data_IF_595953848206
#
_entry.id   IF_595953848206
#
_cell.length_a   1.000
_cell.length_b   1.000
_cell.length_c   1.000
_cell.angle_alpha   90.00
_cell.angle_beta   90.00
_cell.angle_gamma   90.00
#
_symmetry.space_group_name_H-M   'P 1'
#
loop_
_entity.id
_entity.type
_entity.pdbx_description
1 polymer ?
#
# COMPACT_ATOMS: atom_id res chain seq x y z
N UNK A 1 -4.10 -8.59 4.67
CA UNK A 1 -5.56 -8.64 5.63
C UNK A 1 -6.18 -9.47 5.47
N UNK A 2 -5.88 -10.27 4.52
CA UNK A 2 -6.22 -11.75 4.82
C UNK A 2 -5.94 -12.97 5.75
N UNK A 3 -5.18 -12.41 6.44
CA UNK A 3 -4.35 -13.71 7.56
C UNK A 3 -5.07 -13.45 9.17
N UNK A 4 -6.12 -12.46 9.66
CA UNK A 4 -7.01 -12.11 10.63
C UNK A 4 -7.78 -13.39 10.53
N UNK A 5 -8.00 -14.28 9.71
CA UNK A 5 -9.17 -15.44 9.35
C UNK A 5 -8.52 -16.69 8.85
N UNK A 6 -7.20 -16.89 8.89
CA UNK A 6 -7.23 -18.61 7.82
C UNK A 6 -8.60 -19.30 7.78
N UNK A 7 -8.93 -19.70 6.45
CA UNK A 7 -9.68 -20.74 6.17
C UNK A 7 -10.92 -20.71 6.34
N UNK A 8 -11.21 -19.16 6.09
CA UNK A 8 -13.11 -19.32 5.65
C UNK A 8 -13.38 -18.84 4.35
N UNK A 9 -13.53 -19.67 3.45
CA UNK A 9 -13.95 -19.84 2.35
C UNK A 9 -14.96 -18.28 2.11
N UNK A 10 -15.74 -17.63 2.73
CA UNK A 10 -16.41 -16.91 2.65
C UNK A 10 -15.48 -15.36 3.16
N UNK A 11 -14.66 -15.36 3.50
CA UNK A 11 -14.43 -13.74 3.58
C UNK A 11 -13.09 -14.11 2.59
N UNK A 12 -12.59 -15.16 2.01
CA UNK A 12 -11.75 -15.19 0.77
C UNK A 12 -12.72 -14.50 -0.52
N UNK A 13 -13.95 -15.51 -0.81
CA UNK A 13 -15.18 -14.81 -1.27
C UNK A 13 -15.08 -13.54 -1.48
N UNK A 14 -15.72 -12.87 -0.69
CA UNK A 14 -15.49 -11.41 -0.21
C UNK A 14 -14.24 -10.61 -0.44
N UNK A 15 -13.09 -10.96 -0.42
CA UNK A 15 -11.72 -10.55 -0.20
C UNK A 15 -11.43 -10.37 -2.29
N UNK A 16 -12.19 -11.59 -2.56
CA UNK A 16 -12.06 -11.64 -4.56
C UNK A 16 -12.91 -10.60 -5.05
N UNK A 17 -14.03 -10.45 -4.74
CA UNK A 17 -15.49 -9.15 -4.97
C UNK A 17 -14.66 -8.29 -4.72
N UNK A 18 -14.41 -7.56 -3.73
CA UNK A 18 -13.78 -6.21 -3.76
C UNK A 18 -12.35 -5.87 -3.99
N UNK A 19 -11.72 -7.08 -4.96
CA UNK A 19 -10.47 -7.03 -5.64
C UNK A 19 -11.28 -6.69 -7.20
N UNK A 20 -11.71 -7.80 -7.79
CA UNK A 20 -12.58 -7.28 -8.93
C UNK A 20 -13.40 -6.18 -8.77
N UNK A 21 -14.06 -5.73 -8.11
CA UNK A 21 -14.73 -4.20 -7.72
C UNK A 21 -13.68 -2.88 -7.90
N UNK A 22 -12.80 -3.36 -7.18
CA UNK A 22 -11.85 -2.26 -7.16
C UNK A 22 -10.68 -1.99 -9.00
N UNK A 23 -10.71 -3.46 -9.50
CA UNK A 23 -10.00 -3.13 -11.03
C UNK A 23 -11.43 -2.43 -11.65
N UNK A 24 -12.49 -2.87 -11.84
CA UNK A 24 -13.15 -2.76 -12.38
C UNK A 24 -13.86 -0.85 -12.22
N UNK A 25 -13.44 -0.46 -11.19
CA UNK A 25 -13.78 1.12 -10.98
C UNK A 25 -11.99 1.84 -11.33
N UNK A 26 -11.27 1.06 -11.46
CA UNK A 26 -9.41 1.35 -11.87
C UNK A 26 -9.47 1.61 -13.26
N UNK A 27 -10.41 0.37 -14.11
CA UNK A 27 -10.30 0.17 -15.43
C UNK A 27 -11.37 1.35 -15.98
N UNK A 28 -12.80 1.68 -15.63
CA UNK A 28 -13.13 2.68 -16.05
C UNK A 28 -12.85 4.21 -15.81
N UNK A 29 -12.01 4.30 -14.57
CA UNK A 29 -11.30 5.63 -14.66
C UNK A 29 -9.90 5.78 -15.25
N UNK A 30 -9.07 4.57 -15.47
CA UNK A 30 -8.26 4.95 -16.92
C UNK A 30 -8.88 5.19 -18.40
N UNK A 31 -9.89 4.60 -18.80
CA UNK A 31 -10.85 4.64 -19.64
C UNK A 31 -11.06 6.11 -19.37
N UNK A 32 -11.67 6.43 -18.70
CA UNK A 32 -11.73 7.99 -19.00
C UNK A 32 -10.77 9.18 -18.31
N UNK A 33 -9.58 8.60 -18.97
CA UNK A 33 -8.47 9.68 -18.90
C UNK A 33 -8.57 9.89 -17.74
N UNK A 34 -9.17 9.91 -16.26
CA UNK A 34 -8.10 10.40 -15.56
C UNK A 34 -7.66 10.30 -14.52
N UNK A 35 -7.29 8.95 -13.89
CA UNK A 35 -6.22 8.18 -13.81
C UNK A 35 -5.13 7.90 -14.88
N UNK A 36 -3.97 7.66 -14.62
CA UNK A 36 -2.71 6.97 -15.28
C UNK A 36 -2.66 5.36 -15.45
N UNK A 37 -2.44 5.08 -16.92
CA UNK A 37 -2.45 3.85 -17.39
C UNK A 37 -1.38 2.33 -16.58
N UNK A 38 -0.69 3.03 -16.08
CA UNK A 38 0.70 1.96 -15.33
C UNK A 38 0.12 2.14 -14.00
N UNK A 39 -0.74 2.32 -13.16
CA UNK A 39 -1.42 2.16 -11.75
C UNK A 39 -1.86 1.01 -12.10
N UNK A 40 -2.14 -0.08 -10.89
CA UNK A 40 -2.44 -1.12 -11.01
C UNK A 40 -3.39 -1.43 -9.90
N UNK A 41 -3.96 -2.66 -9.33
CA UNK A 41 -4.79 -2.74 -8.47
C UNK A 41 -3.74 -3.12 -7.52
N UNK A 42 -2.58 -3.69 -7.55
CA UNK A 42 -1.57 -3.91 -6.48
C UNK A 42 -1.01 -2.56 -5.94
N UNK A 43 -0.95 -1.17 -6.75
CA UNK A 43 -0.69 -0.03 -5.80
C UNK A 43 -2.02 0.16 -5.18
N UNK A 44 -3.28 -0.04 -5.54
CA UNK A 44 -4.60 -0.02 -4.38
C UNK A 44 -4.35 -0.60 -3.31
N UNK A 45 -4.52 -1.95 -3.49
CA UNK A 45 -3.66 -2.39 -2.24
C UNK A 45 -2.82 -2.26 -1.66
N UNK A 46 -1.70 -1.61 -1.73
CA UNK A 46 -0.40 -1.07 -1.26
C UNK A 46 -0.65 -0.17 -0.39
N UNK A 47 -1.36 0.90 -0.99
CA UNK A 47 -1.77 2.32 -0.44
C UNK A 47 -2.76 1.79 0.82
N UNK A 48 -3.78 1.18 0.65
CA UNK A 48 -4.34 0.78 1.68
C UNK A 48 -3.99 0.25 2.78
N UNK A 49 -3.06 -0.98 2.83
CA UNK A 49 -1.92 -1.20 3.43
C UNK A 49 -1.01 -0.26 4.41
N UNK A 50 -0.22 0.44 3.72
CA UNK A 50 0.40 1.56 4.12
C UNK A 50 -0.08 2.68 4.94
N UNK A 51 -1.92 2.96 4.37
CA UNK A 51 -2.55 3.93 5.14
C UNK A 51 -2.95 2.99 6.46
N UNK A 52 -3.37 2.04 6.37
CA UNK A 52 -3.40 1.42 7.84
C UNK A 52 -2.19 1.05 8.66
N UNK A 53 -1.23 1.15 8.59
CA UNK A 53 -0.62 1.49 9.39
C UNK A 53 -0.41 3.15 9.89
N UNK A 54 -0.23 4.16 8.99
CA UNK A 54 -0.78 4.68 9.43
C UNK A 54 -1.50 5.66 10.17
N UNK A 55 -2.68 5.15 10.22
CA UNK A 55 -4.03 4.77 11.30
C UNK A 55 -3.63 4.39 12.82
N UNK A 56 -2.51 3.05 12.87
CA UNK A 56 -2.48 2.50 13.56
C UNK A 56 -1.65 3.47 14.52
N UNK A 57 -0.61 4.17 13.79
CA UNK A 57 0.71 4.69 14.16
C UNK A 57 0.23 6.16 14.94
N UNK A 58 -0.84 6.76 14.02
CA UNK A 58 -1.29 7.93 14.32
C UNK A 58 -2.53 8.27 15.47
N UNK A 59 -3.28 6.58 15.51
CA UNK A 59 -4.66 7.11 16.20
C UNK A 59 -4.87 7.68 17.65
N UNK A 60 -3.91 7.81 18.68
CA UNK A 60 -4.16 8.67 19.77
C UNK A 60 -3.92 10.10 19.49
N UNK A 61 -2.99 10.57 18.49
CA UNK A 61 -2.80 11.75 18.11
C UNK A 61 -3.42 12.89 16.98
N UNK A 62 -3.89 12.24 15.84
CA UNK A 62 -4.44 12.09 14.78
C UNK A 62 -4.74 10.98 14.33
N UNK A 63 -6.24 11.12 14.68
CA UNK A 63 -7.39 9.62 14.32
C UNK A 63 -7.38 9.95 12.66
N UNK A 64 -7.42 10.86 12.28
CA UNK A 64 -8.11 11.16 10.43
C UNK A 64 -6.99 11.58 10.12
N UNK A 65 -5.49 11.31 10.06
CA UNK A 65 -3.79 11.43 9.54
C UNK A 65 -4.18 10.66 7.83
N UNK A 66 -4.98 9.11 8.46
CA UNK A 66 -4.53 8.36 7.31
C UNK A 66 -5.14 8.99 6.09
N UNK A 67 -6.28 9.62 6.36
CA UNK A 67 -7.32 10.01 5.39
C UNK A 67 -6.39 10.79 4.27
N UNK A 68 -5.49 12.18 4.72
CA UNK A 68 -4.81 12.95 4.63
C UNK A 68 -3.95 12.31 3.08
N UNK A 69 -3.04 11.03 3.90
CA UNK A 69 -2.16 10.46 3.44
C UNK A 69 -2.75 10.06 2.27
N UNK A 70 -4.22 8.58 2.01
CA UNK A 70 -4.73 8.69 1.12
C UNK A 70 -4.51 9.67 0.06
N UNK A 71 -5.57 10.75 -0.22
CA UNK A 71 -5.72 12.11 -0.74
C UNK A 71 -4.33 12.48 -1.42
N UNK A 72 -3.17 12.75 -0.48
CA UNK A 72 -2.06 13.15 -1.09
C UNK A 72 -1.69 11.72 -2.26
N UNK A 73 -1.98 10.36 -1.72
CA UNK A 73 -1.07 9.16 -2.51
C UNK A 73 -2.38 9.10 -4.27
N UNK A 74 -3.72 9.21 -3.45
CA UNK A 74 -4.71 9.41 -4.94
C UNK A 74 -4.45 10.73 -6.09
N UNK A 75 -3.76 11.41 -5.62
CA UNK A 75 -3.36 12.90 -6.19
C UNK A 75 -2.05 12.63 -7.52
N UNK A 76 -1.19 11.78 -6.94
CA UNK A 76 -0.01 10.80 -8.01
C UNK A 76 -0.67 9.93 -8.67
N UNK A 77 -2.09 9.60 -8.70
CA UNK A 77 -2.64 8.39 -9.59
C UNK A 77 -3.32 9.30 -10.48
N UNK A 78 -3.51 10.15 -10.56
CA UNK A 78 -4.36 11.01 -11.50
C UNK A 78 -3.33 10.84 -12.78
N UNK A 79 -4.01 10.90 -14.10
CA UNK A 79 -3.59 11.02 -15.26
C UNK A 79 -2.35 12.09 -15.37
N UNK A 80 -1.10 11.88 -15.71
CA UNK A 80 0.11 12.41 -15.38
C UNK A 80 1.03 11.79 -16.50
N UNK A 81 1.69 12.05 -17.35
CA UNK A 81 2.79 11.35 -17.63
C UNK A 81 4.26 12.00 -17.18
N UNK A 82 4.11 12.85 -16.03
CA UNK A 82 5.56 14.01 -15.31
C UNK A 82 6.04 12.85 -14.29
N UNK A 83 5.80 11.50 -13.79
CA UNK A 83 7.09 10.91 -13.07
C UNK A 83 6.51 9.58 -14.32
N UNK A 84 8.15 8.49 -14.54
CA UNK A 84 7.97 7.68 -15.34
C UNK A 84 8.14 6.47 -14.00
N UNK A 85 7.20 5.76 -13.89
CA UNK A 85 7.38 4.18 -12.84
C UNK A 85 8.63 3.42 -13.28
N UNK A 86 9.79 3.94 -12.94
CA UNK A 86 10.58 2.82 -12.84
C UNK A 86 10.78 1.26 -12.73
N UNK A 87 9.97 0.85 -11.08
CA UNK A 87 9.72 -0.04 -10.62
C UNK A 87 8.30 -0.61 -11.91
N UNK A 88 8.27 -1.64 -11.70
CA UNK A 88 6.87 -2.55 -12.33
C UNK A 88 5.98 -2.58 -11.05
N UNK A 89 4.77 -2.55 -11.16
CA UNK A 89 3.60 -2.89 -10.47
C UNK A 89 3.82 -4.11 -9.93
N UNK A 90 3.54 -4.77 -9.08
CA UNK A 90 3.65 -5.86 -8.64
C UNK A 90 2.28 -6.51 -9.21
N UNK A 91 2.96 -8.15 -8.89
CA UNK A 91 1.52 -9.11 -9.61
C UNK A 91 1.56 -9.71 -8.29
N UNK A 92 0.05 -10.79 -8.78
CA UNK A 92 -0.74 -11.13 -7.25
C UNK A 92 0.15 -11.98 -6.06
N UNK A 93 1.44 -12.44 -7.02
CA UNK A 93 1.76 -13.58 -5.86
C UNK A 93 3.15 -12.91 -5.10
N UNK A 94 3.18 -11.80 -5.68
CA UNK A 94 4.20 -10.80 -4.85
C UNK A 94 3.47 -10.09 -3.92
N UNK A 95 2.60 -9.76 -4.16
CA UNK A 95 1.28 -8.77 -3.01
C UNK A 95 1.14 -10.15 -1.87
N UNK A 96 0.98 -11.75 -2.52
CA UNK A 96 0.67 -12.43 -1.65
C UNK A 96 1.33 -13.26 -0.74
N UNK A 97 2.99 -13.04 -1.46
CA UNK A 97 4.12 -13.59 -0.71
C UNK A 97 4.43 -12.28 0.20
N UNK A 98 4.43 -11.06 0.13
CA UNK A 98 4.58 -9.97 1.24
C UNK A 98 3.85 -10.02 2.41
N UNK A 99 1.95 -10.33 1.90
CA UNK A 99 1.31 -10.16 2.66
C UNK A 99 1.44 -11.58 3.75
N UNK A 100 2.01 -12.58 3.17
CA UNK A 100 2.59 -13.88 4.62
C UNK A 100 3.44 -13.83 4.79
N UNK A 101 4.58 -12.77 4.62
CA UNK A 101 5.44 -12.86 5.56
C UNK A 101 5.71 -11.23 5.54
N UNK A 102 5.44 -10.51 7.01
CA UNK A 102 5.48 -9.39 6.77
C UNK A 102 7.14 -9.29 7.50
N UNK A 103 7.68 -8.68 6.97
CA UNK A 103 9.19 -9.17 6.99
C UNK A 103 9.28 -9.37 8.66
N UNK A 104 10.46 -9.79 8.79
CA UNK A 104 11.25 -9.95 10.07
C UNK A 104 12.22 -8.60 10.08
N UNK A 105 11.62 -8.10 11.20
CA UNK A 105 12.02 -6.24 11.08
C UNK A 105 13.35 -6.12 10.76
N UNK A 106 14.09 -5.51 9.73
CA UNK A 106 15.40 -5.12 10.12
C UNK A 106 15.55 -4.44 10.95
N UNK A 107 16.06 -5.10 12.24
CA UNK A 107 17.16 -4.52 13.17
C UNK A 107 18.87 -4.69 12.99
N UNK A 108 18.45 -3.83 11.90
CA UNK A 108 19.97 -3.16 11.55
C UNK A 108 19.86 -1.90 12.46
N UNK A 109 19.93 -1.83 13.86
CA UNK A 109 20.91 -0.78 14.59
C UNK A 109 21.95 -0.59 14.12
N UNK A 110 22.60 -0.50 13.45
CA UNK A 110 24.13 0.70 13.25
C UNK A 110 24.44 1.46 14.19
N UNK A 111 25.38 0.75 15.17
CA UNK A 111 25.06 1.13 16.44
C UNK A 111 26.08 3.10 15.98
N UNK A 112 25.35 4.04 16.13
CA UNK A 112 25.95 5.42 15.93
C UNK A 112 27.53 5.48 16.71
N UNK A 113 28.39 4.70 16.14
CA UNK A 113 29.93 5.66 16.78
C UNK A 113 30.14 7.03 16.93
N UNK A 114 29.82 7.45 19.06
CA UNK A 114 30.03 8.28 19.09
C UNK A 114 31.25 8.79 18.76
N UNK A 115 31.77 9.84 17.71
CA UNK A 115 32.53 10.54 17.47
C UNK A 115 32.55 11.92 18.72
N UNK A 116 33.76 11.53 19.47
CA UNK A 116 34.51 12.79 20.44
C UNK A 116 33.86 12.49 21.77
N UNK A 117 34.31 12.15 23.13
CA UNK A 117 34.67 12.37 23.88
C UNK A 117 36.18 12.29 24.64
N UNK A 118 37.56 12.44 24.20
CA UNK A 118 38.12 13.02 25.04
C UNK A 118 38.89 13.95 25.26
N UNK A 119 39.76 14.94 25.94
CA UNK A 119 40.64 14.71 25.95
C UNK A 119 41.02 14.35 27.92
#
# INVERSE_FOLDING_TARGET
MARRFPGDDRTEAVHGEICALAQQVLGRAQAAGVVRSDVTGADLFLLLWASSRVAEATRHVAPSMWRRHIYLALDGFRASNRLDLREPAWDADQLYRAMAEPGKVFHDEEPLRRAGEAP
#
